data_IF_635623954764
#
_entry.id   IF_635623954764
#
_cell.length_a   1.000
_cell.length_b   1.000
_cell.length_c   1.000
_cell.angle_alpha   90.00
_cell.angle_beta   90.00
_cell.angle_gamma   90.00
#
_symmetry.space_group_name_H-M   'P 1'
#
loop_
_entity.id
_entity.type
_entity.pdbx_description
1 polymer ?
#
# COMPACT_ATOMS: atom_id res chain seq x y z
N UNK A 1 31.80 -12.72 -37.16
CA UNK A 1 30.81 -11.67 -37.55
C UNK A 1 29.10 -12.21 -37.28
N UNK A 2 29.09 -13.45 -38.51
CA UNK A 2 27.49 -13.79 -38.24
C UNK A 2 27.29 -14.81 -37.22
N UNK A 3 27.96 -15.49 -36.51
CA UNK A 3 28.22 -16.36 -35.15
C UNK A 3 28.29 -15.07 -33.78
N UNK A 4 27.98 -14.20 -33.95
CA UNK A 4 28.12 -13.45 -32.48
C UNK A 4 27.00 -12.50 -32.98
N UNK A 5 26.23 -12.75 -34.24
CA UNK A 5 24.57 -12.11 -34.45
C UNK A 5 23.52 -13.33 -33.77
N UNK A 6 23.92 -14.57 -34.40
CA UNK A 6 23.47 -15.92 -33.59
C UNK A 6 23.34 -15.77 -32.02
N UNK A 7 24.17 -15.61 -31.43
CA UNK A 7 24.73 -15.46 -30.03
C UNK A 7 23.79 -14.18 -28.95
N UNK A 8 23.72 -13.10 -29.64
CA UNK A 8 23.13 -12.13 -29.33
C UNK A 8 21.68 -12.26 -29.29
N UNK A 9 20.97 -12.72 -30.71
CA UNK A 9 19.79 -13.37 -30.88
C UNK A 9 19.57 -14.28 -29.76
N UNK A 10 20.24 -15.53 -29.77
CA UNK A 10 19.84 -16.35 -28.80
C UNK A 10 20.01 -15.97 -27.38
N UNK A 11 20.71 -14.81 -26.85
CA UNK A 11 20.45 -14.48 -25.68
C UNK A 11 19.34 -13.81 -25.17
N UNK A 12 18.72 -12.95 -26.19
CA UNK A 12 17.70 -11.81 -26.41
C UNK A 12 16.63 -13.16 -26.07
N UNK A 13 16.37 -14.60 -26.80
CA UNK A 13 15.04 -15.23 -26.62
C UNK A 13 15.26 -16.20 -25.67
N UNK A 14 16.41 -16.48 -24.36
CA UNK A 14 16.99 -17.19 -23.74
C UNK A 14 16.17 -16.02 -21.77
N UNK A 15 15.98 -14.97 -22.24
CA UNK A 15 15.93 -13.83 -21.24
C UNK A 15 14.03 -14.16 -21.23
N UNK A 16 13.58 -14.76 -19.58
CA UNK A 16 12.55 -14.70 -19.21
C UNK A 16 11.40 -13.50 -19.04
N UNK A 17 10.47 -13.23 -19.99
CA UNK A 17 10.36 -11.72 -20.14
C UNK A 17 9.20 -11.76 -18.86
N UNK A 18 9.41 -10.48 -17.68
CA UNK A 18 8.95 -10.54 -16.51
C UNK A 18 7.76 -9.93 -17.12
N UNK A 19 6.45 -9.93 -16.67
CA UNK A 19 5.22 -9.33 -16.59
C UNK A 19 5.32 -8.60 -15.28
N UNK A 20 5.80 -7.34 -15.64
CA UNK A 20 5.76 -6.18 -14.76
C UNK A 20 4.37 -5.21 -15.10
N UNK A 21 3.75 -5.60 -14.15
CA UNK A 21 2.75 -4.59 -14.12
C UNK A 21 3.14 -3.28 -13.84
N UNK A 22 2.70 -2.54 -14.94
CA UNK A 22 3.06 -0.75 -14.47
C UNK A 22 2.26 -0.42 -13.27
N UNK A 23 3.45 -0.10 -12.14
CA UNK A 23 3.12 0.85 -10.90
C UNK A 23 2.93 1.79 -11.34
N UNK A 24 2.09 2.76 -11.31
CA UNK A 24 1.66 4.19 -10.99
C UNK A 24 1.04 4.85 -9.96
N UNK A 25 2.18 5.74 -9.46
CA UNK A 25 1.95 6.62 -8.12
C UNK A 25 1.20 8.17 -8.33
N UNK A 26 0.32 8.07 -7.71
CA UNK A 26 -0.69 9.49 -7.91
C UNK A 26 -0.54 10.03 -6.32
N UNK A 27 -1.09 11.55 -6.70
CA UNK A 27 -1.01 13.05 -5.57
C UNK A 27 -2.34 13.18 -5.65
N UNK A 28 -3.40 13.10 -4.90
CA UNK A 28 -5.08 13.41 -5.56
C UNK A 28 -5.94 13.74 -4.60
N UNK A 29 -6.94 13.91 -4.73
CA UNK A 29 -8.01 14.51 -3.90
C UNK A 29 -9.22 13.30 -3.81
N UNK A 30 -9.83 12.45 -2.55
CA UNK A 30 -10.83 11.42 -2.36
C UNK A 30 -12.09 12.25 -3.45
N UNK A 31 -12.47 11.73 -4.46
CA UNK A 31 -14.37 11.80 -4.75
C UNK A 31 -15.11 10.70 -4.54
N UNK A 32 -15.06 9.53 -4.49
CA UNK A 32 -15.81 8.57 -3.77
C UNK A 32 -15.03 7.54 -3.30
N UNK A 33 -15.63 7.25 -2.08
CA UNK A 33 -14.83 5.77 -1.41
C UNK A 33 -16.13 5.00 -1.48
N UNK A 34 -16.67 3.78 -1.75
CA UNK A 34 -17.52 3.12 -1.53
C UNK A 34 -17.47 1.87 -1.18
N UNK A 35 -17.10 1.04 0.55
CA UNK A 35 -16.83 -0.01 0.95
C UNK A 35 -17.23 -1.14 0.14
N UNK A 36 -19.05 -0.78 -0.15
CA UNK A 36 -19.48 -1.87 -0.97
C UNK A 36 -19.39 -2.17 -2.03
N UNK A 37 -18.79 -1.86 -2.99
CA UNK A 37 -17.99 -2.18 -4.26
C UNK A 37 -16.82 -1.66 -4.41
N UNK A 38 -16.06 -1.75 -2.88
CA UNK A 38 -14.70 -1.29 -3.56
C UNK A 38 -14.16 -0.14 -4.25
N UNK A 39 -15.07 0.44 -4.55
CA UNK A 39 -14.95 1.72 -5.46
C UNK A 39 -14.02 2.98 -4.61
N UNK A 40 -12.86 3.11 -5.04
CA UNK A 40 -12.00 4.34 -4.72
C UNK A 40 -11.51 5.12 -5.95
N UNK A 41 -12.47 6.55 -6.11
CA UNK A 41 -12.16 7.45 -7.21
C UNK A 41 -11.15 8.48 -7.09
N UNK A 42 -10.26 9.12 -7.63
CA UNK A 42 -9.21 9.65 -7.14
C UNK A 42 -9.03 10.90 -8.02
N UNK A 43 -9.24 12.15 -8.12
CA UNK A 43 -9.06 13.38 -8.78
C UNK A 43 -7.76 13.63 -8.57
N UNK A 44 -6.58 13.04 -9.91
CA UNK A 44 -5.41 13.35 -9.38
C UNK A 44 -4.98 15.00 -9.82
N UNK A 45 -4.23 15.33 -8.96
CA UNK A 45 -3.17 16.43 -9.59
C UNK A 45 -1.95 16.44 -9.33
N UNK A 46 -1.47 15.48 -9.06
CA UNK A 46 0.06 15.02 -9.91
C UNK A 46 0.50 14.00 -9.76
N UNK A 47 1.53 13.48 -10.75
CA UNK A 47 2.17 11.68 -10.66
C UNK A 47 3.51 12.04 -10.07
N UNK A 48 3.90 10.76 -9.35
CA UNK A 48 5.16 10.79 -9.44
C UNK A 48 6.32 10.35 -10.39
N UNK A 49 7.29 11.26 -11.12
CA UNK A 49 8.31 10.82 -12.00
C UNK A 49 9.62 10.21 -11.88
N UNK A 50 9.32 9.85 -10.85
CA UNK A 50 10.61 9.35 -10.32
C UNK A 50 11.77 9.59 -8.71
N UNK A 51 11.45 10.97 -9.15
CA UNK A 51 11.95 11.91 -7.87
C UNK A 51 11.03 13.00 -7.49
N UNK A 52 10.15 13.74 -8.01
CA UNK A 52 8.74 14.18 -7.15
C UNK A 52 7.70 13.96 -7.78
N UNK A 53 6.51 15.04 -7.25
CA UNK A 53 5.15 14.89 -7.86
C UNK A 53 4.96 15.72 -8.77
N UNK A 54 5.12 15.70 -9.86
CA UNK A 54 5.13 16.72 -10.81
C UNK A 54 3.52 16.72 -11.53
N UNK A 55 3.26 18.33 -11.42
CA UNK A 55 1.40 18.58 -11.62
C UNK A 55 1.35 17.61 -12.95
N UNK A 56 0.00 17.36 -12.92
CA UNK A 56 -0.85 17.05 -14.30
C UNK A 56 -2.00 17.72 -14.59
N UNK A 57 -2.81 17.53 -15.36
CA UNK A 57 -4.05 17.99 -16.38
C UNK A 57 -4.95 17.11 -14.86
N UNK A 58 -5.74 17.80 -14.24
CA UNK A 58 -6.69 16.89 -13.39
C UNK A 58 -7.52 15.91 -14.47
N UNK A 59 -7.73 14.81 -13.60
CA UNK A 59 -8.28 13.42 -14.09
C UNK A 59 -8.63 12.94 -12.96
N UNK A 60 -9.73 12.23 -12.97
CA UNK A 60 -10.23 11.24 -12.39
C UNK A 60 -9.88 10.06 -12.42
N UNK A 61 -8.88 9.49 -11.69
CA UNK A 61 -9.09 7.65 -11.92
C UNK A 61 -10.12 7.08 -11.03
N UNK A 62 -10.97 6.27 -11.63
CA UNK A 62 -11.71 5.38 -11.41
C UNK A 62 -10.81 3.88 -10.62
N UNK A 63 -10.82 3.61 -9.67
CA UNK A 63 -10.48 2.61 -9.05
C UNK A 63 -10.91 1.61 -8.50
N UNK A 64 -10.35 0.67 -7.69
CA UNK A 64 -10.80 -0.50 -6.81
C UNK A 64 -10.04 -0.38 -5.78
N UNK A 65 -10.27 -0.98 -4.68
CA UNK A 65 -9.31 -1.26 -4.04
C UNK A 65 -10.17 -2.52 -2.52
N UNK A 66 -9.43 -3.64 -2.09
CA UNK A 66 -10.05 -4.85 -1.34
C UNK A 66 -9.43 -4.55 0.15
N UNK A 67 -8.90 -2.95 0.79
CA UNK A 67 -8.57 -3.32 2.02
C UNK A 67 -10.13 -2.73 2.68
N UNK A 68 -10.78 -3.31 3.62
CA UNK A 68 -11.46 -2.77 4.58
C UNK A 68 -11.60 -1.44 5.58
N UNK A 69 -9.77 -1.16 5.88
CA UNK A 69 -9.39 -0.23 6.45
C UNK A 69 -9.20 0.67 5.91
N UNK A 70 -9.01 0.89 4.34
CA UNK A 70 -9.09 2.19 3.98
C UNK A 70 -10.14 2.58 3.78
N UNK A 71 -11.71 2.24 4.07
CA UNK A 71 -13.13 2.72 3.91
C UNK A 71 -13.39 3.28 5.48
N UNK A 72 -13.08 2.24 6.17
CA UNK A 72 -13.19 3.06 7.21
C UNK A 72 -12.35 4.53 7.89
N UNK A 73 -11.29 4.38 7.15
CA UNK A 73 -10.33 6.07 7.56
C UNK A 73 -10.57 6.90 6.84
N UNK A 74 -11.01 6.40 5.35
CA UNK A 74 -10.72 7.74 4.22
C UNK A 74 -11.83 8.19 4.44
N UNK A 75 -12.42 10.04 3.94
CA UNK A 75 -13.48 10.16 3.64
C UNK A 75 -13.19 11.15 1.79
N UNK A 76 -14.10 11.34 1.52
CA UNK A 76 -14.95 12.25 0.30
C UNK A 76 -13.69 13.92 0.65
N UNK A 77 -12.72 14.16 -0.33
CA UNK A 77 -12.19 15.36 0.09
C UNK A 77 -10.84 15.37 0.30
N UNK A 78 -10.28 14.17 1.09
CA UNK A 78 -9.02 14.02 1.44
C UNK A 78 -7.83 13.79 0.81
N UNK A 79 -6.61 14.08 0.56
CA UNK A 79 -5.40 14.69 -0.05
C UNK A 79 -4.32 13.20 0.08
N UNK A 80 -4.36 12.19 -0.67
CA UNK A 80 -3.91 11.05 -0.49
C UNK A 80 -2.34 10.73 -1.63
N UNK A 81 -1.79 10.36 -1.47
CA UNK A 81 -0.66 9.32 -2.10
C UNK A 81 -0.88 8.22 -2.42
N UNK A 82 -1.24 7.44 -3.59
CA UNK A 82 -1.70 6.34 -4.10
C UNK A 82 -0.88 5.70 -4.95
N UNK A 83 -0.81 4.41 -4.58
CA UNK A 83 0.16 3.65 -6.22
C UNK A 83 -1.32 2.42 -6.72
N UNK A 84 -1.00 2.67 -7.85
CA UNK A 84 -2.29 2.01 -8.73
C UNK A 84 -1.56 1.06 -9.25
N UNK A 85 -1.77 -0.42 -9.93
CA UNK A 85 -1.49 -1.39 -10.64
C UNK A 85 -2.34 -2.03 -11.14
N UNK A 86 -1.36 -1.76 -12.60
CA UNK A 86 -2.80 -2.56 -13.66
C UNK A 86 -3.73 -1.64 -14.39
N UNK A 87 -3.53 -0.16 -13.81
CA UNK A 87 -4.57 1.12 -14.32
C UNK A 87 -6.16 0.80 -13.45
N UNK A 88 -6.01 -0.22 -12.47
CA UNK A 88 -7.42 -0.20 -11.97
C UNK A 88 -7.43 -0.35 -10.27
N UNK A 89 -6.69 -1.32 -10.08
CA UNK A 89 -6.48 -1.69 -8.16
C UNK A 89 -5.13 -1.17 -7.48
N UNK A 90 -5.66 0.10 -6.48
CA UNK A 90 -4.92 0.32 -5.41
C UNK A 90 -4.25 -0.68 -4.47
N UNK A 91 -2.82 -0.62 -4.74
CA UNK A 91 -2.53 -0.99 -3.92
C UNK A 91 -1.77 -0.93 -2.96
N UNK A 92 -1.54 0.44 -2.53
CA UNK A 92 -1.05 1.00 -1.21
C UNK A 92 -1.94 2.53 -1.69
N UNK A 93 -2.58 3.17 -0.47
CA UNK A 93 -3.13 4.43 -0.50
C UNK A 93 -2.82 4.72 1.04
N UNK A 94 -2.00 6.04 0.85
CA UNK A 94 -1.86 7.07 2.08
C UNK A 94 -2.50 8.53 2.62
N UNK A 95 -3.46 8.71 3.39
CA UNK A 95 -3.43 9.99 3.82
C UNK A 95 -2.49 10.77 4.21
N UNK A 96 -2.29 12.06 3.32
CA UNK A 96 -1.52 13.21 3.28
C UNK A 96 -1.58 13.33 4.85
N UNK A 97 -0.75 13.53 5.57
CA UNK A 97 -0.60 14.47 6.78
C UNK A 97 -0.15 15.86 7.14
N UNK A 98 0.35 16.28 6.46
CA UNK A 98 0.94 18.01 6.06
C UNK A 98 1.06 18.49 4.91
N UNK A 99 0.06 19.05 4.41
CA UNK A 99 -0.05 19.81 3.42
C UNK A 99 0.99 20.31 2.93
N UNK A 100 1.89 21.17 4.08
CA UNK A 100 3.08 22.04 3.63
C UNK A 100 4.67 21.40 3.56
N UNK A 101 4.39 20.12 4.00
CA UNK A 101 5.50 19.28 3.43
C UNK A 101 5.84 19.44 1.76
N UNK A 102 6.72 19.25 1.24
CA UNK A 102 7.10 19.26 -0.23
C UNK A 102 7.48 17.34 -0.36
N UNK A 103 7.62 16.63 0.43
CA UNK A 103 7.88 15.37 0.40
C UNK A 103 6.60 14.70 0.83
N UNK A 104 5.67 15.29 1.33
CA UNK A 104 4.03 14.74 1.27
C UNK A 104 3.70 13.38 2.24
N UNK A 105 4.07 14.29 3.09
CA UNK A 105 4.29 12.99 4.28
C UNK A 105 2.91 12.42 4.96
N UNK A 106 2.82 11.41 4.81
CA UNK A 106 1.82 10.11 5.29
C UNK A 106 0.98 9.71 6.55
N UNK A 107 0.26 10.49 7.26
CA UNK A 107 -0.45 9.93 8.55
C UNK A 107 -0.56 8.83 8.84
N UNK A 108 -1.39 8.08 8.18
CA UNK A 108 -1.48 6.90 7.97
C UNK A 108 -1.44 5.93 5.90
N UNK A 109 -1.28 4.56 6.13
CA UNK A 109 -1.66 4.23 4.89
C UNK A 109 -2.32 2.65 4.97
N UNK A 110 -2.33 2.25 4.23
CA UNK A 110 -3.21 0.88 3.77
C UNK A 110 -2.64 0.53 2.45
N UNK A 111 -2.36 -0.67 2.40
CA UNK A 111 -1.66 -1.38 1.15
C UNK A 111 -0.20 -2.17 1.72
N UNK A 112 0.76 -2.01 0.61
CA UNK A 112 2.03 -2.41 0.47
C UNK A 112 2.97 -1.22 0.74
N UNK A 113 3.58 -1.15 1.70
CA UNK A 113 4.85 -0.38 1.91
C UNK A 113 5.46 -0.34 0.94
N UNK A 114 5.98 -1.04 0.60
CA UNK A 114 7.46 -0.94 -0.27
C UNK A 114 6.75 -0.24 -1.78
N UNK A 115 5.54 -0.70 -1.90
CA UNK A 115 4.66 0.34 -3.68
C UNK A 115 4.74 1.78 -2.87
N UNK A 116 4.69 1.95 -1.13
CA UNK A 116 4.58 4.20 -1.19
C UNK A 116 6.00 4.75 -1.01
N UNK A 117 6.00 5.80 -1.78
CA UNK A 117 6.71 6.70 -1.71
C UNK A 117 6.81 7.60 -0.80
N UNK A 118 5.69 8.04 -0.22
CA UNK A 118 5.80 9.34 0.46
C UNK A 118 6.11 8.27 1.64
N UNK A 119 7.24 8.65 2.62
CA UNK A 119 7.80 8.97 3.88
C UNK A 119 6.31 9.26 5.12
N UNK A 120 6.34 8.78 5.96
CA UNK A 120 5.53 8.34 6.91
C UNK A 120 5.74 9.74 8.31
N UNK A 121 4.65 11.00 8.79
CA UNK A 121 4.78 11.62 9.58
C UNK A 121 6.13 11.44 10.54
N UNK A 122 7.08 11.98 10.86
CA UNK A 122 8.08 11.88 11.29
C UNK A 122 9.44 11.10 10.32
N UNK A 123 8.85 11.36 9.40
CA UNK A 123 10.41 10.53 8.53
C UNK A 123 10.58 9.06 8.35
N UNK A 124 9.69 8.39 9.07
CA UNK A 124 10.12 7.43 8.91
C UNK A 124 9.24 6.72 7.62
N UNK A 125 10.04 5.77 7.20
CA UNK A 125 10.17 4.45 6.05
C UNK A 125 10.05 3.58 6.60
N UNK A 126 8.85 2.88 5.87
CA UNK A 126 8.88 0.94 6.30
C UNK A 126 8.96 0.52 5.23
N UNK A 127 9.80 -0.75 5.05
CA UNK A 127 10.29 -1.92 3.71
C UNK A 127 9.81 -3.15 4.40
N UNK A 128 9.55 -4.39 3.69
CA UNK A 128 9.27 -5.48 4.26
C UNK A 128 10.12 -6.32 3.16
N UNK A 129 10.45 -7.68 3.71
CA UNK A 129 11.07 -8.63 3.04
C UNK A 129 9.91 -9.85 3.18
N UNK A 130 9.04 -10.83 2.30
CA UNK A 130 8.18 -11.72 3.10
C UNK A 130 8.42 -13.36 2.71
N UNK A 131 8.74 -14.11 4.33
CA UNK A 131 8.75 -15.57 4.28
C UNK A 131 7.87 -16.47 3.40
N UNK A 132 7.65 -16.95 2.18
CA UNK A 132 6.66 -17.84 1.04
C UNK A 132 6.14 -19.14 2.23
N UNK A 133 5.09 -19.35 1.92
CA UNK A 133 4.33 -20.41 2.74
C UNK A 133 4.43 -21.03 1.19
N UNK A 134 5.84 -22.13 0.79
CA UNK A 134 6.04 -23.20 -0.38
C UNK A 134 5.17 -24.01 -0.33
N UNK A 135 4.27 -24.59 0.39
CA UNK A 135 3.18 -25.80 0.17
C UNK A 135 1.83 -24.88 -0.51
N UNK A 136 1.85 -23.73 -0.77
CA UNK A 136 0.37 -22.89 -1.11
C UNK A 136 0.82 -22.08 -2.32
N UNK A 137 1.70 -22.41 -2.65
CA UNK A 137 2.31 -21.18 -3.61
C UNK A 137 1.15 -21.04 -5.35
N UNK A 138 0.50 -20.25 -6.15
CA UNK A 138 0.01 -20.50 -7.01
C UNK A 138 0.51 -19.90 -8.13
N UNK A 139 1.11 -20.47 -9.33
CA UNK A 139 1.85 -19.85 -10.01
C UNK A 139 3.42 -18.52 -9.51
N UNK A 140 3.61 -17.57 -9.35
CA UNK A 140 5.27 -17.09 -9.11
C UNK A 140 4.68 -16.47 -7.83
N UNK A 141 3.55 -16.54 -6.87
CA UNK A 141 3.33 -16.09 -6.07
C UNK A 141 2.97 -17.17 -4.86
N UNK A 142 2.98 -17.01 -3.71
CA UNK A 142 2.57 -17.64 -2.44
C UNK A 142 2.07 -16.91 -1.41
N UNK A 143 1.12 -17.17 -0.22
CA UNK A 143 0.84 -16.77 0.88
C UNK A 143 2.15 -16.49 1.54
N UNK A 144 1.77 -15.70 2.33
CA UNK A 144 3.34 -14.89 3.36
C UNK A 144 2.98 -15.76 4.36
N UNK A 145 3.48 -16.79 5.36
CA UNK A 145 4.35 -17.05 6.45
C UNK A 145 4.19 -15.94 7.84
N UNK A 146 4.93 -14.74 7.43
CA UNK A 146 5.56 -14.13 8.01
C UNK A 146 6.06 -13.09 7.44
N UNK A 147 6.18 -11.86 7.39
CA UNK A 147 7.06 -10.36 6.87
C UNK A 147 7.99 -9.96 8.11
N UNK A 148 9.65 -10.16 7.60
CA UNK A 148 10.27 -9.09 8.19
C UNK A 148 10.26 -7.78 7.81
N UNK A 149 9.38 -6.86 8.99
CA UNK A 149 9.51 -5.25 8.81
C UNK A 149 10.29 -4.96 9.18
N UNK A 150 11.31 -3.69 8.46
CA UNK A 150 12.18 -2.71 8.53
C UNK A 150 11.88 -1.56 8.99
N UNK A 151 11.81 -0.69 9.95
CA UNK A 151 11.41 0.46 10.01
C UNK A 151 12.61 1.44 10.12
N UNK A 152 12.65 2.70 9.74
CA UNK A 152 14.36 3.58 9.55
C UNK A 152 13.47 4.98 9.39
N UNK A 153 13.79 5.72 9.88
CA UNK A 153 13.74 7.53 9.30
C UNK A 153 15.26 8.02 8.60
N UNK A 154 14.44 8.45 7.21
CA UNK A 154 15.02 9.51 6.10
C UNK A 154 14.78 10.73 6.26
N UNK A 155 16.37 11.39 5.45
CA UNK A 155 16.23 12.61 4.96
C UNK A 155 16.87 12.49 3.74
N UNK A 156 16.49 13.87 3.34
CA UNK A 156 16.91 14.05 1.77
C UNK A 156 17.57 14.83 1.58
N UNK A 157 19.04 14.59 0.96
CA UNK A 157 19.88 15.79 0.31
C UNK A 157 19.55 17.08 -0.56
N UNK A 158 19.99 18.15 -1.12
CA UNK A 158 20.03 18.63 -2.14
C UNK A 158 19.63 18.50 -2.88
N UNK A 159 19.72 17.39 -3.68
CA UNK A 159 19.54 16.62 -5.06
C UNK A 159 18.29 15.61 -5.01
N UNK A 160 17.95 15.49 -3.96
CA UNK A 160 16.31 15.20 -3.22
C UNK A 160 16.70 13.02 -3.71
N UNK A 161 17.94 13.20 -3.38
CA UNK A 161 18.67 11.66 -2.57
C UNK A 161 18.23 11.24 -1.23
N UNK A 162 17.71 10.41 -1.34
CA UNK A 162 17.07 9.77 -0.22
C UNK A 162 18.22 9.27 1.11
N UNK A 163 18.50 9.24 1.68
CA UNK A 163 19.68 8.54 3.12
C UNK A 163 19.01 8.62 4.63
N UNK A 164 19.47 7.25 5.13
CA UNK A 164 19.20 7.09 6.32
C UNK A 164 19.97 7.80 7.15
N UNK A 165 18.72 8.37 7.93
CA UNK A 165 19.00 9.38 9.40
C UNK A 165 19.19 8.02 10.56
N UNK A 166 18.36 7.23 10.95
CA UNK A 166 18.94 6.34 11.95
C UNK A 166 17.91 5.04 11.52
N UNK A 167 18.29 3.99 11.58
CA UNK A 167 17.87 2.47 12.47
C UNK A 167 16.82 2.59 13.49
N UNK A 168 15.45 2.27 12.81
CA UNK A 168 14.75 2.20 14.19
C UNK A 168 14.69 0.55 14.44
N UNK A 169 14.53 -0.26 13.74
CA UNK A 169 14.81 -1.98 14.21
C UNK A 169 14.18 -2.50 12.50
N UNK A 170 13.76 -3.59 13.19
CA UNK A 170 13.63 -4.81 12.16
C UNK A 170 12.77 -6.31 12.91
N UNK A 171 11.32 -6.39 12.65
CA UNK A 171 10.68 -7.12 13.38
C UNK A 171 9.75 -7.92 12.55
N UNK A 172 9.50 -9.19 12.35
CA UNK A 172 8.52 -10.76 12.60
C UNK A 172 7.71 -10.18 12.72
N UNK A 173 6.52 -9.90 11.44
CA UNK A 173 5.07 -9.95 11.77
C UNK A 173 4.40 -11.16 11.25
N UNK A 174 3.48 -12.13 12.05
CA UNK A 174 2.78 -12.81 11.55
C UNK A 174 1.31 -12.13 11.06
N UNK A 175 0.29 -12.66 10.72
CA UNK A 175 -0.71 -11.77 9.89
C UNK A 175 -1.63 -11.80 11.39
N UNK A 176 -1.97 -10.50 11.80
CA UNK A 176 -2.45 -9.59 12.38
C UNK A 176 -1.73 -9.30 13.51
N UNK A 177 -0.85 -9.68 13.36
CA UNK A 177 0.42 -8.66 14.45
C UNK A 177 0.76 -7.62 14.69
N UNK A 178 0.97 -6.84 15.17
CA UNK A 178 1.02 -5.45 14.89
C UNK A 178 2.66 -4.76 16.23
N UNK A 179 3.01 -3.99 15.47
CA UNK A 179 4.69 -3.73 15.97
C UNK A 179 4.58 -2.12 16.09
N UNK A 180 5.07 -1.52 17.14
CA UNK A 180 4.83 0.05 17.44
C UNK A 180 6.71 0.46 17.32
N UNK A 181 6.74 1.02 16.65
CA UNK A 181 8.14 1.44 15.77
C UNK A 181 8.50 2.45 16.18
N UNK A 182 9.42 3.16 17.25
CA UNK A 182 9.53 4.27 18.03
C UNK A 182 10.91 4.51 17.89
N UNK A 183 11.15 5.55 17.43
CA UNK A 183 12.84 6.21 17.64
C UNK A 183 12.85 7.22 18.38
N UNK A 184 13.87 7.14 19.40
CA UNK A 184 14.20 7.57 20.74
C UNK A 184 14.75 9.63 19.94
N UNK A 185 13.69 10.39 20.24
CA UNK A 185 14.04 11.93 20.10
C UNK A 185 12.67 12.16 19.10
N UNK A 186 12.03 11.14 17.94
CA UNK A 186 10.97 11.59 17.74
C UNK A 186 9.37 11.46 18.67
N UNK A 187 8.65 12.75 17.78
CA UNK A 187 7.72 12.51 19.31
C UNK A 187 6.44 12.35 17.78
N UNK A 188 6.52 10.91 17.56
CA UNK A 188 5.80 10.43 16.90
C UNK A 188 6.16 8.78 17.02
N UNK A 189 5.26 7.39 16.50
CA UNK A 189 5.87 6.57 16.32
C UNK A 189 5.13 6.03 15.25
N UNK A 190 5.26 4.72 14.21
CA UNK A 190 4.85 4.35 13.55
C UNK A 190 3.82 2.59 14.45
N UNK A 191 2.79 2.62 14.31
CA UNK A 191 2.00 1.79 14.26
C UNK A 191 1.97 0.66 13.46
N UNK A 192 2.34 -0.43 12.97
CA UNK A 192 2.56 -1.91 11.72
C UNK A 192 1.73 -2.23 12.10
N UNK A 193 0.59 -2.58 11.49
CA UNK A 193 -0.31 -4.03 11.47
C UNK A 193 0.00 -4.73 10.14
N UNK A 194 0.29 -6.01 10.19
CA UNK A 194 0.58 -6.70 8.51
C UNK A 194 -0.98 -7.62 8.67
N UNK A 195 -1.51 -7.23 7.77
CA UNK A 195 -2.77 -7.74 7.55
C UNK A 195 -2.86 -9.40 6.71
N UNK A 196 -2.12 -9.38 5.64
CA UNK A 196 -1.65 -10.25 4.96
C UNK A 196 -1.17 -10.26 3.87
N UNK A 197 -0.30 -11.12 3.52
CA UNK A 197 0.72 -10.96 2.26
C UNK A 197 1.20 -12.34 1.38
N UNK A 198 1.73 -11.56 0.41
CA UNK A 198 2.14 -12.58 -0.90
C UNK A 198 3.96 -12.51 -0.90
N UNK A 199 4.38 -13.58 -1.18
CA UNK A 199 6.07 -13.72 -1.22
C UNK A 199 6.02 -14.27 -2.40
N UNK A 200 7.34 -14.06 -2.96
CA UNK A 200 7.67 -14.35 -4.76
C UNK A 200 8.04 -16.09 -4.06
N UNK A 201 7.42 -17.14 -5.54
CA UNK A 201 7.63 -18.71 -5.36
C UNK A 201 9.42 -18.58 -5.58
N UNK A 202 9.74 -17.74 -6.23
CA UNK A 202 11.41 -17.93 -6.13
C UNK A 202 12.00 -17.97 -5.08
N UNK A 203 11.91 -17.54 -3.80
CA UNK A 203 12.67 -17.78 -2.93
C UNK A 203 12.25 -19.25 -1.92
N UNK A 204 11.52 -19.99 -3.07
CA UNK A 204 11.26 -21.36 -2.06
C UNK A 204 11.98 -22.59 -2.98
N UNK A 205 12.69 -23.23 -2.14
CA UNK A 205 13.95 -24.42 -2.41
C UNK A 205 13.45 -25.12 -3.75
N UNK A 206 12.66 -25.53 -4.25
CA UNK A 206 12.18 -26.54 -5.25
C UNK A 206 11.32 -25.31 -6.06
N UNK A 207 11.53 -24.11 -6.28
CA UNK A 207 10.63 -23.47 -7.14
C UNK A 207 11.42 -23.53 -8.58
N UNK A 208 10.56 -23.78 -9.31
CA UNK A 208 11.25 -23.17 -10.88
C UNK A 208 10.90 -22.14 -11.12
N UNK A 209 12.20 -21.53 -11.82
CA UNK A 209 11.81 -20.24 -12.58
C UNK A 209 10.35 -20.02 -13.23
N UNK A 210 9.66 -19.90 -12.01
CA UNK A 210 7.76 -19.31 -12.71
C UNK A 210 7.96 -17.79 -12.81
N UNK A 211 7.03 -17.39 -13.57
CA UNK A 211 6.99 -15.97 -14.51
C UNK A 211 5.34 -15.74 -13.93
N UNK A 212 5.15 -14.42 -13.46
CA UNK A 212 3.92 -14.14 -13.26
C UNK A 212 3.73 -12.73 -12.45
N UNK A 213 2.96 -12.62 -11.82
CA UNK A 213 2.11 -11.47 -10.69
C UNK A 213 3.30 -11.38 -9.96
N UNK A 214 3.45 -9.73 -9.44
CA UNK A 214 4.34 -9.50 -8.67
C UNK A 214 3.68 -9.69 -7.45
N UNK A 215 4.19 -10.22 -6.00
CA UNK A 215 3.73 -10.69 -5.18
C UNK A 215 3.42 -8.80 -4.10
N UNK A 216 2.14 -8.48 -4.02
CA UNK A 216 1.66 -7.77 -2.85
C UNK A 216 1.42 -8.10 -1.46
N UNK A 217 1.90 -7.20 0.11
CA UNK A 217 1.55 -7.39 0.88
C UNK A 217 0.82 -6.27 1.21
N UNK A 218 -0.61 -6.33 2.09
CA UNK A 218 -1.32 -5.52 3.00
C UNK A 218 -1.29 -5.64 4.48
N UNK A 219 -0.52 -3.98 4.61
CA UNK A 219 -0.12 -4.02 5.54
C UNK A 219 -1.58 -2.32 5.93
N UNK A 220 -1.31 -2.34 7.55
CA UNK A 220 -2.28 -0.70 7.82
C UNK A 220 -1.31 -0.17 8.86
N UNK A 221 -0.63 0.99 8.70
CA UNK A 221 0.50 1.57 9.21
C UNK A 221 0.27 3.14 9.53
N UNK A 222 -0.31 3.76 10.66
CA UNK A 222 -0.34 4.67 11.13
C UNK A 222 0.75 6.08 12.17
N UNK A 223 0.71 6.79 11.70
CA UNK A 223 1.68 7.82 12.59
C UNK A 223 1.39 8.04 13.91
N UNK A 224 1.55 7.75 14.82
CA UNK A 224 0.62 8.05 16.56
C UNK A 224 1.90 8.91 17.29
N UNK A 225 1.29 10.06 17.73
CA UNK A 225 1.73 11.11 18.33
C UNK A 225 2.33 10.45 19.85
N UNK A 226 3.26 10.55 20.37
CA UNK A 226 3.50 10.31 21.85
C UNK A 226 3.26 10.15 22.72
N UNK A 227 2.57 11.86 22.52
CA UNK A 227 1.63 12.48 23.34
C UNK A 227 -0.11 11.97 24.04
N UNK A 228 -0.42 11.02 23.13
CA UNK A 228 -1.40 10.39 22.86
C UNK A 228 -1.44 9.26 23.55
N UNK A 229 0.01 8.91 24.11
CA UNK A 229 -0.25 7.63 25.05
C UNK A 229 -0.25 7.74 26.65
N UNK A 230 -0.42 9.43 26.91
CA UNK A 230 -0.28 9.41 28.36
C UNK A 230 -1.93 9.90 28.85
N UNK A 231 -2.87 9.47 27.73
CA UNK A 231 -4.35 9.56 28.88
C UNK A 231 -5.10 8.62 28.95
N UNK A 232 -4.19 8.00 30.22
CA UNK A 232 -5.28 6.96 31.26
C UNK A 232 -4.10 6.88 32.19
N UNK A 233 -4.20 7.71 33.24
CA UNK A 233 -4.13 7.41 34.49
C UNK A 233 -5.11 7.93 35.32
N UNK A 234 -6.16 7.40 35.64
CA UNK A 234 -7.66 8.18 36.88
C UNK A 234 -6.41 8.60 38.12
N UNK A 235 -5.82 9.96 38.19
CA UNK A 235 -5.83 9.78 39.60
C UNK A 235 -6.50 9.77 40.74
N UNK A 236 -5.92 8.46 41.16
CA UNK A 236 -6.88 8.54 42.32
C UNK A 236 -6.86 8.86 43.53
N UNK A 237 -7.89 10.36 43.78
CA UNK A 237 -8.15 11.06 44.90
C UNK A 237 -9.33 10.65 45.69
N UNK A 238 -8.95 10.51 47.21
CA UNK A 238 -9.25 9.57 47.94
C UNK A 238 -11.00 10.54 48.59
N UNK A 239 -11.71 9.18 48.48
CA UNK A 239 -12.84 9.02 49.60
C UNK A 239 -14.04 11.01 49.59
N UNK A 240 -14.82 10.21 49.26
CA UNK A 240 -16.05 9.88 50.43
C UNK A 240 -17.72 9.88 49.83
N UNK A 241 -18.38 8.80 50.27
CA UNK A 241 -19.32 8.13 50.08
C UNK A 241 -20.08 8.57 51.30
N UNK A 242 -21.54 8.74 51.47
CA UNK A 242 -22.39 8.07 50.34
C UNK A 242 -23.67 9.39 50.41
N UNK A 243 -24.72 9.20 49.68
CA UNK A 243 -26.30 8.78 49.81
C UNK A 243 -26.77 8.27 48.57
N UNK A 244 -27.93 7.09 48.92
CA UNK A 244 -29.02 6.63 48.33
C UNK A 244 -29.90 7.55 47.76
N UNK A 245 -30.27 7.27 46.60
CA UNK A 245 -31.57 7.79 46.00
C UNK A 245 -32.22 6.90 45.07
N UNK A 246 -33.12 6.47 45.74
CA UNK A 246 -33.81 5.20 44.64
C UNK A 246 -34.73 5.43 43.44
N UNK A 247 -34.60 5.19 42.40
CA UNK A 247 -35.30 5.54 41.16
C UNK A 247 -36.09 4.46 40.22
N UNK A 248 -37.30 3.46 40.84
CA UNK A 248 -38.21 3.33 40.14
C UNK A 248 -37.92 2.74 38.74
N UNK A 249 -38.20 1.32 38.32
CA UNK A 249 -38.68 1.12 37.02
C UNK A 249 -39.95 1.54 36.27
N UNK A 250 -40.19 1.45 35.10
CA UNK A 250 -40.91 0.90 34.17
C UNK A 250 -40.87 1.70 32.90
N UNK A 251 -41.44 1.10 31.89
CA UNK A 251 -41.47 -0.49 30.81
C UNK A 251 -41.15 -0.73 29.57
N UNK A 252 -40.70 -1.07 29.20
CA UNK A 252 -40.14 -1.56 27.62
C UNK A 252 -41.22 -1.98 26.57
N UNK A 253 -41.13 -1.03 25.59
CA UNK A 253 -42.15 -1.15 24.51
C UNK A 253 -41.04 -1.47 23.34
N UNK A 254 -41.51 -3.09 23.09
CA UNK A 254 -40.79 -3.12 21.21
C UNK A 254 -41.91 -2.40 20.47
N UNK A 255 -41.15 -2.00 19.45
CA UNK A 255 -41.27 -2.00 18.15
C UNK A 255 -41.63 -3.37 16.93
N UNK A 256 -42.43 -3.58 16.62
CA UNK A 256 -42.88 -4.69 15.56
C UNK A 256 -42.23 -5.38 14.52
N UNK A 257 -41.63 -5.81 14.21
CA UNK A 257 -40.79 -6.61 12.99
C UNK A 257 -41.66 -6.84 11.60
N UNK A 258 -41.14 -6.15 10.92
CA UNK A 258 -42.16 -5.68 9.56
C UNK A 258 -40.99 -6.85 8.44
N UNK A 259 -41.79 -7.84 8.25
CA UNK A 259 -41.41 -8.71 7.06
C UNK A 259 -41.02 -7.91 5.40
N UNK A 260 -40.13 -7.84 4.96
CA UNK A 260 -39.84 -7.59 4.03
C UNK A 260 -39.70 -9.11 2.91
N UNK A 261 -40.33 -9.17 1.66
CA UNK A 261 -40.45 -9.81 0.85
C UNK A 261 -38.73 -9.98 -0.16
N UNK A 262 -38.48 -11.04 -0.52
CA UNK A 262 -37.33 -11.11 -1.01
C UNK A 262 -37.52 -10.12 -2.54
N UNK A 263 -36.76 -9.88 -3.33
CA UNK A 263 -36.07 -8.76 -4.76
C UNK A 263 -34.76 -9.47 -4.84
N UNK A 264 -35.60 -9.79 -6.36
CA UNK A 264 -35.21 -10.61 -7.36
C UNK A 264 -34.47 -9.83 -8.23
N UNK A 265 -33.31 -9.80 -8.12
CA UNK A 265 -32.30 -8.95 -8.93
C UNK A 265 -31.42 -9.58 -10.11
N UNK A 266 -32.39 -9.83 -11.30
CA UNK A 266 -31.87 -9.95 -12.55
C UNK A 266 -30.23 -9.58 -12.88
N UNK A 267 -29.17 -10.20 -13.10
CA UNK A 267 -27.76 -10.00 -13.71
C UNK A 267 -27.91 -9.68 -15.03
N UNK A 268 -26.72 -8.54 -14.67
CA UNK A 268 -26.96 -7.71 -16.35
C UNK A 268 -25.92 -8.37 -17.14
N UNK A 269 -26.16 -8.73 -18.40
CA UNK A 269 -24.98 -9.74 -19.36
C UNK A 269 -23.74 -8.46 -19.72
N UNK A 270 -23.28 -8.85 -20.05
CA UNK A 270 -21.76 -8.72 -20.31
C UNK A 270 -21.53 -8.06 -21.55
N UNK A 271 -21.23 -6.69 -21.76
CA UNK A 271 -20.95 -5.80 -22.98
C UNK A 271 -19.35 -6.09 -23.23
N UNK A 272 -18.97 -6.45 -24.73
CA UNK A 272 -17.51 -6.46 -25.16
C UNK A 272 -16.73 -5.07 -25.59
N UNK A 273 -15.55 -5.30 -24.20
CA UNK A 273 -15.14 -3.65 -24.56
C UNK A 273 -14.10 -4.02 -25.95
N UNK A 274 -13.89 -3.37 -26.74
CA UNK A 274 -13.53 -2.83 -27.88
C UNK A 274 -11.53 -2.90 -27.85
N UNK A 275 -10.98 -3.41 -28.17
CA UNK A 275 -9.45 -3.98 -27.38
C UNK A 275 -8.66 -2.49 -27.72
N UNK A 276 -7.69 -2.30 -27.07
CA UNK A 276 -6.82 -1.10 -27.42
C UNK A 276 -5.50 -1.83 -27.54
N UNK A 277 -5.00 -1.82 -28.91
CA UNK A 277 -3.96 -1.90 -29.80
C UNK A 277 -2.92 -1.78 -29.14
N UNK A 278 -2.01 -2.90 -28.94
CA UNK A 278 -0.50 -3.30 -28.43
C UNK A 278 0.19 -2.06 -28.93
N UNK A 279 0.59 -0.50 -28.51
CA UNK A 279 2.40 0.13 -29.01
C UNK A 279 3.53 -0.96 -28.50
N UNK A 280 4.04 -1.16 -29.43
CA UNK A 280 5.33 -1.78 -29.29
C UNK A 280 6.29 -1.19 -28.49
N UNK A 281 7.09 -0.41 -26.97
CA UNK A 281 8.04 0.02 -27.08
C UNK A 281 9.69 -0.55 -28.04
N UNK A 282 10.18 -0.21 -28.70
CA UNK A 282 11.32 -0.81 -29.20
C UNK A 282 12.10 0.13 -28.77
N UNK A 283 12.63 0.09 -27.08
CA UNK A 283 14.55 0.79 -27.16
C UNK A 283 14.94 -0.38 -27.20
N UNK A 284 16.57 -0.18 -27.54
CA UNK A 284 16.90 0.31 -27.83
C UNK A 284 18.85 0.01 -27.45
N UNK A 285 19.19 -1.21 -27.91
CA UNK A 285 20.33 -1.92 -27.81
C UNK A 285 21.00 -1.40 -28.78
N UNK A 286 21.92 -0.22 -28.40
CA UNK A 286 22.82 -0.03 -29.38
C UNK A 286 24.22 0.75 -28.65
N UNK A 287 24.94 0.60 -27.78
CA UNK A 287 26.64 0.88 -27.10
C UNK A 287 27.15 -0.14 -27.18
N UNK A 288 28.00 -0.85 -28.01
CA UNK A 288 28.92 -1.88 -27.94
C UNK A 288 29.51 -2.22 -29.17
N UNK A 289 30.18 -0.91 -29.54
CA UNK A 289 30.93 -1.35 -31.11
C UNK A 289 31.88 -0.15 -31.16
N UNK A 290 32.72 0.20 -30.44
CA UNK A 290 34.01 1.05 -30.71
C UNK A 290 34.44 0.63 -29.73
N UNK A 291 36.09 -0.17 -30.29
CA UNK A 291 37.02 0.14 -30.01
C UNK A 291 37.96 -1.18 -30.65
N UNK A 292 38.16 -1.36 -31.90
CA UNK A 292 39.09 -2.69 -31.85
C UNK A 292 40.03 -1.99 -33.54
N UNK A 293 40.89 -0.88 -33.22
CA UNK A 293 41.73 -0.89 -34.17
C UNK A 293 42.81 -0.09 -33.45
N UNK A 294 43.74 -1.10 -32.96
CA UNK A 294 45.17 -1.23 -33.20
C UNK A 294 46.13 -1.97 -32.91
#
# INVERSE_FOLDING_TARGET
MKFLIILLIAMCIVMPAAAVELEEIYLGKVTKADQASGALDVKISAQWDGKQFAPVDPVTILGTSTFDELFENINQGDEVVGTLMGGETWIAIGLVGSKQSTQKQVSWMVGDPNAMVAPFVGNYKVTYTADPKCDSCVGSVCYANSVDVTTKTVAYDSNSKEYTVSDVGTETLLPAETWDAAETGNQQYLQILFIKGEAPASSCPDAEMVMGPQPVSSFFIKSVSVASRVSTTPESAIATTPVMEETTAMPATMPETETMAPVTTTSPTATPVPGFGIMMAIFGCAAALVVIRR
#
